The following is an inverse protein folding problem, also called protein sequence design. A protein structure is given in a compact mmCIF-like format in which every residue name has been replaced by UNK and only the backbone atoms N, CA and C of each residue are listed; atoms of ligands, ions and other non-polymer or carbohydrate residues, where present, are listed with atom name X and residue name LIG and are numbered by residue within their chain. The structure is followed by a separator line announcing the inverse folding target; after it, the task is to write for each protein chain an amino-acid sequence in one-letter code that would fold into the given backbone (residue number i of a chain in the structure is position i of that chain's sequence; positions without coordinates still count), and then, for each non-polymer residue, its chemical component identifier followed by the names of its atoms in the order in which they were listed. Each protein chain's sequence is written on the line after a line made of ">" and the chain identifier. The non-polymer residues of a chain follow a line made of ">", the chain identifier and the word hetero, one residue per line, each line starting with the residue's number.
data_IF_156594080397
#
_entry.id   IF_156594080397
#
_cell.length_a   1.000
_cell.length_b   1.000
_cell.length_c   1.000
_cell.angle_alpha   90.00
_cell.angle_beta   90.00
_cell.angle_gamma   90.00
#
_symmetry.space_group_name_H-M   'P 1'
#
loop_
_entity.id
_entity.type
_entity.pdbx_description
1 polymer ?
#
# COMPACT_ATOMS: atom_id res chain seq x y z
N UNK A 1 -15.48 2.42 -9.22
CA UNK A 1 -14.07 1.88 -8.89
C UNK A 1 -14.44 1.20 -7.87
N UNK A 2 -14.27 2.17 -6.33
CA UNK A 2 -13.95 2.00 -5.31
C UNK A 2 -14.80 0.36 -4.65
N UNK A 3 -15.66 0.29 -5.38
CA UNK A 3 -16.19 -0.89 -4.96
C UNK A 3 -15.30 -2.21 -5.81
N UNK A 4 -15.20 -2.04 -6.59
CA UNK A 4 -14.20 -2.69 -7.68
C UNK A 4 -13.27 -3.43 -6.52
N UNK A 5 -12.12 -1.85 -5.95
CA UNK A 5 -11.06 -2.17 -5.35
C UNK A 5 -11.46 -2.45 -3.60
N UNK A 6 -12.18 -2.12 -3.53
CA UNK A 6 -13.34 -2.69 -2.22
C UNK A 6 -13.09 -4.26 -1.93
N UNK A 7 -14.19 -4.61 -3.16
CA UNK A 7 -13.91 -6.25 -2.78
C UNK A 7 -12.66 -7.14 -3.29
N UNK A 8 -11.61 -6.37 -4.78
CA UNK A 8 -10.96 -7.68 -4.93
C UNK A 8 -9.36 -7.34 -4.59
N UNK A 9 -9.09 -6.19 -4.05
CA UNK A 9 -7.81 -5.72 -3.05
C UNK A 9 -7.70 -5.85 -1.31
N UNK A 10 -7.06 -6.94 -1.77
CA UNK A 10 -5.86 -6.81 0.13
C UNK A 10 -6.43 -5.56 1.16
N UNK A 11 -6.04 -4.52 0.97
CA UNK A 11 -6.31 -3.22 1.44
C UNK A 11 -7.55 -2.41 1.15
N UNK A 12 -8.35 -3.02 0.36
CA UNK A 12 -9.48 -2.04 0.07
C UNK A 12 -9.42 -0.99 -0.84
N UNK A 13 -10.02 0.23 -0.78
CA UNK A 13 -9.79 1.55 -1.57
C UNK A 13 -9.07 2.15 -1.18
N UNK A 14 -8.16 3.28 -1.72
CA UNK A 14 -6.91 3.95 -1.42
C UNK A 14 -7.59 4.86 -0.91
N UNK A 15 -6.93 5.56 0.05
CA UNK A 15 -7.23 7.22 0.45
C UNK A 15 -5.97 8.00 -0.44
N UNK A 16 -6.61 9.11 -0.74
CA UNK A 16 -5.68 9.83 -1.83
C UNK A 16 -5.08 9.56 -3.16
N UNK A 17 -6.35 8.79 -3.58
CA UNK A 17 -6.19 8.16 -5.15
C UNK A 17 -6.72 9.55 -6.13
N UNK A 18 -5.68 10.00 -7.01
CA UNK A 18 -6.03 10.81 -7.96
C UNK A 18 -6.29 10.13 -9.44
N UNK A 19 -5.77 9.23 -9.65
CA UNK A 19 -5.99 8.64 -11.03
C UNK A 19 -6.47 6.88 -10.60
N UNK A 20 -7.20 6.45 -11.66
CA UNK A 20 -7.50 5.26 -11.85
C UNK A 20 -7.34 4.85 -13.32
N UNK A 21 -6.44 3.57 -13.45
CA UNK A 21 -6.74 2.82 -14.65
C UNK A 21 -7.03 1.19 -14.29
N UNK A 22 -8.11 1.74 -15.60
CA UNK A 22 -9.25 0.04 -15.57
C UNK A 22 -8.91 -0.58 -16.52
N UNK A 23 -8.63 -2.07 -16.47
CA UNK A 23 -9.39 -2.78 -17.81
C UNK A 23 -10.47 -2.86 -17.78
N UNK A 24 -11.25 -3.00 -18.76
CA UNK A 24 -12.71 -3.30 -18.70
C UNK A 24 -12.47 -4.65 -19.94
N UNK A 25 -13.94 -5.26 -19.51
CA UNK A 25 -14.22 -6.43 -20.30
C UNK A 25 -15.63 -7.06 -20.14
N UNK A 26 -16.28 -6.85 -21.20
CA UNK A 26 -18.15 -6.83 -21.13
C UNK A 26 -18.42 -5.99 -20.06
N UNK A 27 -18.43 -5.09 -20.26
CA UNK A 27 -18.87 -3.72 -19.38
C UNK A 27 -18.54 -3.54 -17.78
N UNK A 28 -17.46 -4.88 -17.56
CA UNK A 28 -16.93 -4.85 -16.50
C UNK A 28 -15.56 -4.70 -15.96
N UNK A 29 -15.18 -3.94 -15.19
CA UNK A 29 -13.60 -3.77 -14.78
C UNK A 29 -13.38 -5.31 -14.25
N UNK A 30 -12.39 -6.02 -14.92
CA UNK A 30 -11.59 -6.60 -14.54
C UNK A 30 -9.96 -6.77 -14.45
N UNK A 31 -9.29 -5.54 -14.03
CA UNK A 31 -8.27 -5.11 -13.19
C UNK A 31 -8.26 -3.79 -12.70
N UNK A 32 -7.91 -3.16 -11.56
CA UNK A 32 -7.59 -1.99 -11.33
C UNK A 32 -6.07 -1.26 -10.93
N UNK A 33 -5.33 -0.13 -11.45
CA UNK A 33 -4.32 -0.04 -10.83
C UNK A 33 -4.47 1.60 -10.41
N UNK A 34 -3.85 2.00 -9.51
CA UNK A 34 -4.24 3.64 -9.28
C UNK A 34 -3.06 4.35 -8.40
N UNK A 35 -3.19 5.47 -8.87
CA UNK A 35 -2.03 6.40 -8.49
C UNK A 35 -3.06 7.07 -7.74
N UNK A 36 -1.61 8.04 -6.55
CA UNK A 36 -2.03 8.45 -5.56
C UNK A 36 -1.17 9.25 -5.06
N UNK A 37 -1.77 10.77 -4.25
CA UNK A 37 -0.63 11.92 -4.17
C UNK A 37 0.63 10.72 -3.23
N UNK A 38 1.63 11.34 -3.14
CA UNK A 38 2.71 11.09 -1.62
C UNK A 38 2.14 11.55 -0.63
N UNK A 39 1.90 10.89 0.11
CA UNK A 39 1.75 11.64 2.20
C UNK A 39 2.58 12.63 2.44
N UNK A 40 3.99 12.49 2.32
CA UNK A 40 4.85 13.56 2.72
C UNK A 40 5.03 14.79 1.88
N UNK A 41 4.32 15.76 1.93
CA UNK A 41 4.03 17.49 1.58
C UNK A 41 5.57 17.48 1.57
N UNK A 42 5.96 18.61 0.23
CA UNK A 42 7.05 18.22 -0.04
C UNK A 42 7.66 17.67 -1.24
N UNK A 43 7.16 16.38 -1.46
CA UNK A 43 8.11 15.50 -2.76
C UNK A 43 7.13 15.62 -4.07
N UNK A 44 7.18 17.08 -4.52
CA UNK A 44 6.67 17.53 -6.00
C UNK A 44 6.93 16.86 -6.84
N UNK A 45 6.02 16.26 -7.47
CA UNK A 45 6.75 15.25 -8.98
C UNK A 45 6.56 14.08 -8.90
N UNK A 46 6.31 13.81 -7.50
CA UNK A 46 6.40 12.29 -6.68
C UNK A 46 4.68 11.40 -6.80
N UNK A 47 4.42 10.39 -7.30
CA UNK A 47 2.48 10.01 -7.33
C UNK A 47 3.38 8.60 -6.84
N UNK A 48 2.28 7.84 -6.29
CA UNK A 48 2.46 6.63 -5.50
C UNK A 48 1.24 5.57 -6.14
N UNK A 49 2.16 4.39 -6.82
CA UNK A 49 0.92 3.06 -7.57
C UNK A 49 0.66 2.56 -6.00
N UNK A 50 -0.67 2.54 -5.13
CA UNK A 50 -0.85 2.40 -4.08
C UNK A 50 -1.73 1.13 -4.11
N UNK A 51 -2.48 0.65 -5.46
CA UNK A 51 -3.27 -0.32 -5.48
C UNK A 51 -2.84 -0.87 -7.01
N UNK A 52 -2.91 -2.21 -7.00
CA UNK A 52 -3.17 -3.07 -7.94
C UNK A 52 -3.99 -4.61 -7.87
N UNK A 53 -4.74 -4.70 -8.44
CA UNK A 53 -5.37 -5.44 -8.19
C UNK A 53 -6.41 -5.74 -9.38
N UNK A 54 -6.48 -7.49 -9.71
CA UNK A 54 -7.35 -7.90 -10.74
C UNK A 54 -9.11 -8.22 -10.02
N UNK A 55 -9.99 -8.97 -10.75
CA UNK A 55 -11.18 -9.99 -10.51
C UNK A 55 -10.99 -11.11 -9.49
N UNK A 56 -11.57 -11.53 -8.39
CA UNK A 56 -11.16 -12.55 -7.96
C UNK A 56 -11.67 -13.42 -9.15
N UNK A 57 -10.79 -14.57 -8.72
CA UNK A 57 -10.52 -15.71 -9.80
C UNK A 57 -10.53 -15.40 -11.42
N UNK A 58 -10.09 -13.91 -11.70
CA UNK A 58 -9.14 -13.91 -13.18
C UNK A 58 -7.76 -13.47 -13.34
N UNK A 59 -7.32 -14.20 -14.04
CA UNK A 59 -6.08 -13.64 -14.72
C UNK A 59 -5.57 -12.74 -15.80
N UNK A 60 -5.28 -12.01 -16.12
CA UNK A 60 -5.07 -11.09 -17.15
C UNK A 60 -3.89 -10.89 -17.75
N UNK A 61 -3.13 -11.55 -18.62
CA UNK A 61 -2.43 -11.65 -19.18
C UNK A 61 -1.25 -10.38 -19.60
N UNK A 62 -0.63 -10.10 -19.11
CA UNK A 62 0.05 -8.50 -19.10
C UNK A 62 -0.57 -7.52 -19.01
N UNK A 63 -1.76 -7.66 -17.72
CA UNK A 63 -2.84 -6.43 -17.76
C UNK A 63 -2.09 -5.28 -16.98
N UNK A 64 -1.34 -5.93 -15.70
CA UNK A 64 -0.38 -5.03 -15.05
C UNK A 64 0.28 -4.33 -16.10
N UNK A 65 1.04 -4.64 -17.07
CA UNK A 65 2.34 -4.02 -17.82
C UNK A 65 1.34 -2.68 -18.30
N UNK A 66 0.13 -3.03 -19.27
CA UNK A 66 -1.13 -2.49 -20.16
C UNK A 66 -1.48 -0.96 -19.25
N UNK A 67 -1.84 -1.39 -18.04
CA UNK A 67 -2.51 -0.47 -16.79
C UNK A 67 -1.33 0.72 -16.78
N UNK A 68 -0.25 -0.05 -16.23
CA UNK A 68 0.92 1.13 -15.75
C UNK A 68 1.75 1.43 -16.97
N UNK A 69 1.67 1.27 -18.48
CA UNK A 69 1.65 1.69 -19.58
C UNK A 69 1.35 3.25 -19.97
N UNK A 70 -0.16 3.03 -19.46
CA UNK A 70 -1.06 4.02 -19.11
C UNK A 70 -0.64 5.09 -18.08
N UNK A 71 -0.46 4.20 -17.03
CA UNK A 71 0.17 5.79 -15.82
C UNK A 71 1.11 6.56 -16.16
N UNK A 72 2.39 5.87 -16.87
CA UNK A 72 3.45 6.49 -17.10
C UNK A 72 3.20 7.54 -17.85
N UNK A 73 2.35 7.27 -19.11
CA UNK A 73 1.80 8.21 -20.04
C UNK A 73 1.42 9.44 -19.36
N UNK A 74 0.32 9.16 -18.67
CA UNK A 74 -0.21 10.13 -17.75
C UNK A 74 0.18 11.11 -16.85
N UNK A 75 1.22 10.39 -16.26
CA UNK A 75 2.28 11.08 -15.31
C UNK A 75 3.32 11.58 -15.73
N UNK A 76 3.54 11.62 -17.20
CA UNK A 76 4.26 12.51 -18.06
C UNK A 76 3.74 13.40 -18.50
N UNK A 77 2.58 13.29 -18.74
CA UNK A 77 1.90 14.20 -19.12
C UNK A 77 1.26 15.76 -18.54
N UNK A 78 1.56 15.06 -16.48
CA UNK A 78 1.06 15.71 -15.92
C UNK A 78 2.04 16.12 -14.93
N UNK A 79 3.38 16.12 -15.68
CA UNK A 79 4.71 16.39 -15.32
C UNK A 79 5.53 16.04 -13.86
N UNK A 80 4.64 14.71 -13.79
CA UNK A 80 5.61 14.15 -12.83
C UNK A 80 6.60 13.73 -13.15
N UNK A 81 7.55 13.37 -12.17
CA UNK A 81 9.14 13.25 -12.06
C UNK A 81 9.45 11.54 -11.78
N UNK A 82 8.35 10.84 -11.06
CA UNK A 82 8.67 9.27 -10.54
C UNK A 82 7.49 8.66 -9.91
N UNK A 83 7.36 7.36 -10.04
CA UNK A 83 6.27 6.40 -9.37
C UNK A 83 7.14 5.45 -8.55
N UNK A 84 6.71 6.08 -7.24
CA UNK A 84 7.27 4.89 -5.95
C UNK A 84 5.57 4.13 -5.67
N UNK A 85 6.16 2.68 -5.19
CA UNK A 85 5.17 1.86 -4.76
C UNK A 85 6.37 1.04 -3.39
N UNK A 86 5.02 0.78 -2.74
CA UNK A 86 6.15 -0.79 -1.96
C UNK A 86 5.51 -1.70 -1.59
N UNK A 87 6.01 -2.89 -1.49
CA UNK A 87 5.47 -3.92 -1.35
C UNK A 87 5.78 -4.88 0.06
N UNK A 88 4.79 -5.41 0.37
CA UNK A 88 4.56 -6.19 2.32
C UNK A 88 4.89 -7.51 1.72
N UNK A 89 6.37 -7.70 2.56
CA UNK A 89 7.01 -9.13 2.07
C UNK A 89 6.20 -10.19 2.61
N UNK A 90 5.00 -9.86 3.14
CA UNK A 90 4.39 -10.75 3.54
C UNK A 90 3.41 -11.87 2.65
N UNK A 91 2.90 -10.75 1.58
CA UNK A 91 2.49 -11.36 0.65
C UNK A 91 2.68 -11.13 -0.49
N UNK A 92 4.28 -10.99 -0.88
CA UNK A 92 4.86 -11.09 -2.30
C UNK A 92 6.39 -10.50 -2.40
N UNK A 93 6.99 -11.16 -3.19
CA UNK A 93 8.51 -10.93 -3.10
C UNK A 93 8.59 -9.70 -3.90
N UNK A 94 7.26 -9.27 -4.66
CA UNK A 94 7.43 -7.90 -5.33
C UNK A 94 7.89 -8.21 -6.87
N UNK A 95 7.69 -9.23 -7.54
CA UNK A 95 8.41 -9.50 -9.04
C UNK A 95 7.96 -8.61 -9.86
N UNK A 96 6.81 -8.59 -9.48
CA UNK A 96 5.65 -7.46 -10.53
C UNK A 96 6.26 -6.39 -10.81
N UNK A 97 6.74 -5.51 -9.86
CA UNK A 97 7.49 -4.15 -9.87
C UNK A 97 8.93 -4.29 -10.80
N UNK A 98 9.52 -5.51 -10.94
CA UNK A 98 10.68 -5.96 -11.68
C UNK A 98 10.30 -5.59 -13.46
N UNK A 99 9.01 -6.16 -13.55
CA UNK A 99 8.42 -7.15 -14.38
C UNK A 99 7.90 -5.30 -15.03
N UNK A 100 7.29 -4.45 -14.55
CA UNK A 100 6.75 -2.92 -14.73
C UNK A 100 8.11 -2.14 -14.91
N UNK A 101 9.22 -2.88 -14.82
CA UNK A 101 10.63 -1.97 -14.92
C UNK A 101 11.05 -0.63 -13.54
N UNK A 102 10.53 -1.27 -12.80
CA UNK A 102 10.77 -0.16 -11.45
C UNK A 102 12.44 -1.00 -10.89
N UNK A 103 12.84 0.02 -10.04
CA UNK A 103 13.77 -0.41 -9.28
C UNK A 103 14.24 -0.35 -7.92
N UNK A 104 14.79 -1.22 -7.57
CA UNK A 104 14.28 -1.60 -5.78
C UNK A 104 15.38 -0.81 -4.99
N UNK A 105 15.03 0.37 -4.76
CA UNK A 105 15.30 1.53 -3.88
C UNK A 105 15.86 0.62 -2.12
N UNK A 106 15.15 0.24 -1.45
CA UNK A 106 15.36 -0.21 -0.29
C UNK A 106 14.51 -1.41 0.14
N UNK A 107 15.05 -2.25 1.06
CA UNK A 107 14.51 -3.05 2.14
C UNK A 107 14.52 -2.62 3.15
N UNK A 108 13.13 -2.82 4.06
CA UNK A 108 12.96 -2.38 4.93
C UNK A 108 12.87 -3.15 5.64
N UNK A 109 13.35 -3.52 7.39
CA UNK A 109 13.34 -4.61 8.10
C UNK A 109 12.20 -4.68 8.85
N UNK A 110 11.85 -6.02 9.35
CA UNK A 110 10.62 -6.36 10.20
C UNK A 110 9.92 -5.18 10.83
N UNK A 111 8.62 -4.98 10.61
CA UNK A 111 7.92 -3.50 11.47
C UNK A 111 6.85 -4.96 12.17
N UNK A 112 6.24 -3.86 13.26
CA UNK A 112 5.39 -4.41 13.97
C UNK A 112 4.26 -3.92 13.94
N UNK A 113 2.90 -4.09 14.37
CA UNK A 113 1.57 -3.36 14.83
C UNK A 113 0.94 -4.21 16.32
N UNK A 114 -0.07 -3.65 16.62
CA UNK A 114 -1.01 -4.29 17.92
C UNK A 114 -1.83 -5.26 17.00
N UNK A 115 -2.47 -6.44 17.50
CA UNK A 115 -3.74 -7.07 17.56
C UNK A 115 -4.69 -6.77 18.59
N UNK A 116 -5.46 -6.19 18.78
CA UNK A 116 -6.62 -5.69 19.95
C UNK A 116 -7.22 -7.36 20.04
N UNK A 117 -6.78 -8.18 20.53
CA UNK A 117 -7.26 -9.47 21.07
C UNK A 117 -8.62 -9.98 21.11
N UNK A 118 -9.45 -8.23 22.05
CA UNK A 118 -10.62 -8.62 22.47
C UNK A 118 -11.28 -8.53 20.92
N UNK A 119 -11.51 -6.85 20.41
CA UNK A 119 -12.26 -6.33 19.16
C UNK A 119 -11.92 -6.96 17.72
N UNK A 120 -10.53 -8.39 17.88
CA UNK A 120 -10.20 -8.89 16.61
C UNK A 120 -9.91 -7.91 15.71
N UNK A 121 -8.92 -6.98 15.73
CA UNK A 121 -8.81 -5.75 14.94
C UNK A 121 -7.22 -5.48 15.01
N UNK A 122 -6.48 -4.91 13.75
CA UNK A 122 -5.50 -4.06 13.70
C UNK A 122 -5.57 -2.81 14.07
N UNK A 123 -4.51 -2.85 15.08
CA UNK A 123 -4.10 -1.24 15.66
C UNK A 123 -2.69 -0.71 15.34
N UNK A 124 -2.57 0.61 14.89
CA UNK A 124 -1.32 1.06 14.10
C UNK A 124 -0.46 1.41 15.39
N UNK A 125 0.77 1.02 15.23
CA UNK A 125 1.59 1.14 16.42
C UNK A 125 1.73 3.09 17.06
N UNK A 126 1.47 3.91 16.31
CA UNK A 126 1.99 5.00 16.19
C UNK A 126 0.16 5.54 16.82
N UNK A 127 -0.97 4.93 17.27
CA UNK A 127 -1.86 5.52 18.09
C UNK A 127 -1.55 4.57 19.07
N UNK A 128 -0.53 3.81 19.38
CA UNK A 128 -0.42 3.38 20.52
C UNK A 128 1.18 4.39 21.18
N UNK A 129 1.29 5.16 21.19
CA UNK A 129 2.21 6.10 21.68
C UNK A 129 1.55 6.44 23.12
N UNK A 130 2.70 6.36 24.32
CA UNK A 130 2.54 7.02 25.52
C UNK A 130 1.84 7.82 25.86
N UNK A 131 1.99 9.14 24.92
CA UNK A 131 0.96 10.68 25.15
C UNK A 131 -0.35 10.49 24.53
N UNK A 132 -0.19 9.80 23.77
CA UNK A 132 -2.08 9.36 22.89
C UNK A 132 -2.68 8.24 23.83
N UNK A 133 -2.35 7.79 24.83
CA UNK A 133 -2.65 6.48 25.38
C UNK A 133 -3.00 6.62 26.72
N UNK A 134 -2.49 7.70 27.68
CA UNK A 134 -2.44 7.97 28.78
C UNK A 134 -1.59 6.75 29.62
N UNK A 135 -0.01 6.45 28.97
CA UNK A 135 0.32 5.39 29.52
C UNK A 135 0.84 5.91 30.88
N UNK A 136 0.52 4.99 31.93
CA UNK A 136 1.20 5.68 33.26
C UNK A 136 2.87 5.55 33.38
N UNK A 137 3.53 6.39 34.27
CA UNK A 137 5.22 6.96 34.12
C UNK A 137 5.43 5.43 35.01
N UNK A 138 6.83 5.14 34.49
CA UNK A 138 7.25 4.05 35.25
C UNK A 138 7.06 2.89 34.41
N UNK A 139 5.88 2.79 33.55
CA UNK A 139 5.71 1.95 32.56
C UNK A 139 5.52 2.34 31.15
N UNK A 140 6.26 0.92 30.66
CA UNK A 140 6.57 1.17 29.20
C UNK A 140 4.90 1.01 28.37
N UNK A 141 5.44 1.56 26.93
CA UNK A 141 4.34 1.41 25.84
C UNK A 141 3.91 -0.13 26.01
N UNK A 142 4.96 -0.60 25.77
CA UNK A 142 4.55 -2.49 25.53
C UNK A 142 3.74 -2.89 26.47
N UNK A 143 4.13 -2.66 27.95
CA UNK A 143 3.15 -3.04 29.20
C UNK A 143 2.31 -2.90 28.99
N UNK A 144 2.09 -1.32 28.48
CA UNK A 144 0.92 -0.90 28.72
C UNK A 144 -0.40 -1.41 27.73
N UNK A 145 0.08 -1.28 26.64
CA UNK A 145 -0.31 -2.04 25.39
C UNK A 145 -0.89 -3.68 25.93
N UNK A 146 0.09 -4.38 26.41
CA UNK A 146 -0.07 -5.66 26.92
C UNK A 146 -1.88 -5.65 27.93
N UNK A 147 -1.34 -4.69 28.80
CA UNK A 147 -2.66 -4.79 29.73
C UNK A 147 -3.93 -4.12 29.56
N UNK A 148 -3.85 -3.59 27.78
CA UNK A 148 -4.73 -3.43 27.29
C UNK A 148 -5.42 -4.40 26.55
N UNK A 149 -4.81 -5.71 26.70
CA UNK A 149 -5.01 -6.51 25.66
C UNK A 149 -4.71 -6.51 23.87
N UNK A 150 -3.83 -5.62 24.17
CA UNK A 150 -2.92 -5.56 22.74
C UNK A 150 -1.82 -6.31 22.63
N UNK A 151 -1.52 -7.49 21.47
CA UNK A 151 -0.37 -8.10 21.77
C UNK A 151 0.41 -7.80 19.82
N UNK A 152 1.84 -7.75 20.15
CA UNK A 152 2.57 -7.62 19.10
C UNK A 152 2.52 -8.68 17.93
N UNK A 153 2.87 -7.95 16.58
CA UNK A 153 2.49 -8.84 15.80
C UNK A 153 3.94 -8.28 14.88
N UNK A 154 4.65 -9.35 14.34
CA UNK A 154 5.77 -8.72 13.75
C UNK A 154 5.27 -9.12 11.74
N UNK A 155 5.66 -8.22 11.08
CA UNK A 155 5.74 -8.37 9.54
C UNK A 155 7.04 -8.51 9.50
N UNK A 156 6.85 -9.42 8.02
CA UNK A 156 8.08 -9.91 7.48
C UNK A 156 9.06 -8.74 6.73
N UNK A 157 8.92 -6.94 6.84
CA UNK A 157 9.36 -6.10 6.08
C UNK A 157 8.90 -5.85 4.94
N UNK A 158 9.60 -4.48 4.45
CA UNK A 158 8.52 -4.16 3.29
C UNK A 158 9.71 -3.59 2.20
N UNK A 159 9.81 -3.49 0.91
CA UNK A 159 10.91 -2.87 -0.05
C UNK A 159 9.73 -1.99 -0.85
N UNK A 160 10.98 -1.01 -0.83
CA UNK A 160 10.43 0.15 -1.56
C UNK A 160 11.01 0.35 -3.22
N UNK A 161 9.85 0.57 -3.95
CA UNK A 161 10.34 0.42 -5.26
C UNK A 161 10.62 2.23 -5.81
N UNK A 162 10.86 2.21 -6.92
CA UNK A 162 10.85 3.53 -7.83
C UNK A 162 11.03 3.25 -9.25
N UNK A 163 10.29 4.22 -10.11
CA UNK A 163 10.34 4.14 -11.11
C UNK A 163 10.53 5.31 -11.71
N UNK A 164 11.27 5.83 -12.34
CA UNK A 164 11.93 7.10 -13.17
C UNK A 164 11.15 7.48 -14.28
N UNK A 165 10.55 8.58 -14.55
CA UNK A 165 9.95 8.91 -15.73
C UNK A 165 10.25 9.51 -16.61
#
# INVERSE_FOLDING_TARGET
>A
CRDFLNSNHIQGYGQGTIRYFNLEYGGEIIASMTASKHHRQGQGGIIVLNRLCFKDGFNVQGGASKLFKRMVDWAREKSYTSIVSWSDNCWTEGRIYGVLGFELVKEHPPDYFYWDIQNRRYVSKQTQQKKKTGCPEGMTEREWCIKRGLSRIYDTGKRLWTFEL
#
